data_IF_121846721179
#
_entry.id   IF_121846721179
#
_cell.length_a   1.000
_cell.length_b   1.000
_cell.length_c   1.000
_cell.angle_alpha   90.00
_cell.angle_beta   90.00
_cell.angle_gamma   90.00
#
_symmetry.space_group_name_H-M   'P 1'
#
loop_
_entity.id
_entity.type
_entity.pdbx_description
1 polymer ?
#
# COMPACT_ATOMS: atom_id res chain seq x y z
N UNK A 1 -4.07 -0.89 -21.33
CA UNK A 1 -3.62 -0.09 -19.81
C UNK A 1 -4.59 0.80 -19.53
N UNK A 2 -5.24 0.39 -17.90
CA UNK A 2 -6.58 1.48 -17.82
C UNK A 2 -5.95 2.13 -16.70
N UNK A 3 -5.68 3.04 -16.27
CA UNK A 3 -5.06 4.22 -15.35
C UNK A 3 -6.34 4.90 -14.19
N UNK A 4 -6.94 4.17 -13.05
CA UNK A 4 -7.56 4.46 -11.95
C UNK A 4 -7.01 5.74 -10.90
N UNK A 5 -6.98 6.80 -11.16
CA UNK A 5 -6.35 7.89 -10.19
C UNK A 5 -7.23 7.94 -8.82
N UNK A 6 -6.84 7.58 -7.51
CA UNK A 6 -7.77 7.96 -6.41
C UNK A 6 -7.02 9.12 -5.73
N UNK A 7 -7.68 10.16 -5.55
CA UNK A 7 -7.14 11.49 -4.64
C UNK A 7 -8.44 11.80 -3.97
N UNK A 8 -8.21 11.71 -2.71
CA UNK A 8 -9.02 11.66 -1.55
C UNK A 8 -8.50 12.88 -0.86
N UNK A 9 -9.37 13.94 -0.06
CA UNK A 9 -8.68 15.12 0.43
C UNK A 9 -8.67 14.50 1.55
N UNK A 10 -7.89 15.01 2.30
CA UNK A 10 -6.77 14.18 3.65
C UNK A 10 -7.27 15.73 4.91
N UNK A 11 -8.59 15.80 4.75
CA UNK A 11 -9.47 17.02 5.36
C UNK A 11 -9.32 16.86 7.24
N UNK A 12 -9.43 15.63 7.44
CA UNK A 12 -9.03 15.01 8.66
C UNK A 12 -8.01 14.15 8.85
N UNK A 13 -7.64 14.03 10.45
CA UNK A 13 -6.78 12.75 10.93
C UNK A 13 -7.42 11.61 10.64
N UNK A 14 -8.82 11.49 11.06
CA UNK A 14 -9.82 10.62 11.03
C UNK A 14 -10.22 9.60 9.60
N UNK A 15 -10.45 11.16 8.78
CA UNK A 15 -10.31 10.92 7.25
C UNK A 15 -8.58 10.00 6.37
N UNK A 16 -7.51 10.70 6.82
CA UNK A 16 -6.41 10.03 6.50
C UNK A 16 -6.52 8.25 6.82
N UNK A 17 -7.22 8.14 8.30
CA UNK A 17 -6.90 6.57 8.78
C UNK A 17 -7.58 6.20 7.97
N UNK A 18 -8.86 6.56 7.19
CA UNK A 18 -9.81 5.91 6.23
C UNK A 18 -9.05 5.38 5.19
N UNK A 19 -8.54 6.38 4.67
CA UNK A 19 -7.94 6.62 3.62
C UNK A 19 -6.54 5.56 3.42
N UNK A 20 -6.01 5.08 4.72
CA UNK A 20 -4.88 4.25 4.23
C UNK A 20 -5.06 3.23 4.52
N UNK A 21 -6.61 2.66 5.57
CA UNK A 21 -6.93 1.68 5.74
C UNK A 21 -7.41 1.25 3.95
N UNK A 22 -8.19 1.74 3.53
CA UNK A 22 -8.82 1.78 2.11
C UNK A 22 -7.52 1.69 1.48
N UNK A 23 -6.53 2.06 1.30
CA UNK A 23 -5.44 1.71 0.75
C UNK A 23 -4.70 0.55 0.44
N UNK A 24 -4.56 0.20 1.88
CA UNK A 24 -3.86 -0.99 2.63
C UNK A 24 -4.96 -2.70 1.41
N UNK A 25 -5.95 -2.51 2.35
CA UNK A 25 -7.20 -3.30 1.93
C UNK A 25 -7.35 -3.77 0.14
N UNK A 26 -7.39 -2.57 -0.45
CA UNK A 26 -7.39 -2.87 -2.02
C UNK A 26 -5.80 -3.57 -2.42
N UNK A 27 -4.54 -3.24 -1.83
CA UNK A 27 -3.35 -3.48 -1.98
C UNK A 27 -3.55 -5.01 -1.37
N UNK A 28 -3.98 -5.62 -0.72
CA UNK A 28 -3.97 -7.45 -0.01
C UNK A 28 -5.04 -8.06 -1.02
N UNK A 29 -6.14 -7.01 -1.21
CA UNK A 29 -6.99 -7.70 -2.29
C UNK A 29 -6.67 -8.14 -3.49
N UNK A 30 -5.89 -7.05 -4.08
CA UNK A 30 -5.39 -7.05 -5.58
C UNK A 30 -3.98 -8.52 -5.60
N UNK A 31 -3.38 -8.43 -4.25
CA UNK A 31 -2.14 -9.58 -4.28
C UNK A 31 -3.11 -10.63 -3.83
N UNK A 32 -3.78 -10.94 -2.75
CA UNK A 32 -4.10 -12.15 -2.60
C UNK A 32 -5.95 -13.00 -2.87
N UNK A 33 -6.35 -11.86 -3.20
CA UNK A 33 -7.98 -12.21 -4.03
C UNK A 33 -8.43 -12.37 -5.46
N UNK A 34 -8.01 -11.67 -6.15
CA UNK A 34 -7.92 -11.28 -7.23
C UNK A 34 -6.88 -11.97 -8.44
N UNK A 35 -8.19 -12.50 -8.84
CA UNK A 35 -6.83 -13.48 -9.81
C UNK A 35 -8.17 -13.61 -11.30
N UNK A 36 -7.60 -13.31 -12.27
CA UNK A 36 -7.25 -12.82 -13.98
C UNK A 36 -6.82 -13.37 -14.66
N UNK A 37 -7.23 -14.47 -15.67
CA UNK A 37 -5.91 -14.74 -16.56
C UNK A 37 -5.71 -13.83 -17.72
N UNK A 38 -5.76 -12.85 -17.89
CA UNK A 38 -6.52 -11.76 -19.31
C UNK A 38 -6.00 -10.20 -18.47
N UNK A 39 -6.64 -9.85 -16.91
CA UNK A 39 -6.02 -8.75 -16.54
C UNK A 39 -5.24 -8.86 -15.44
N UNK A 40 -3.86 -7.86 -15.09
CA UNK A 40 -3.27 -7.80 -14.03
C UNK A 40 -3.29 -6.64 -13.60
N UNK A 41 -3.91 -6.97 -11.93
CA UNK A 41 -3.51 -5.26 -10.75
C UNK A 41 -2.91 -5.34 -10.24
N UNK A 42 -2.02 -3.86 -10.56
CA UNK A 42 -1.42 -3.02 -9.53
C UNK A 42 -1.96 -2.32 -9.10
N UNK A 43 -1.12 -2.30 -7.59
CA UNK A 43 -1.90 -0.87 -6.91
C UNK A 43 -1.02 -0.30 -6.15
N UNK A 44 -0.29 1.14 -6.02
CA UNK A 44 0.73 1.54 -5.77
C UNK A 44 -0.04 2.88 -5.16
N UNK A 45 0.47 2.78 -3.69
CA UNK A 45 0.37 3.67 -2.83
C UNK A 45 1.21 4.50 -2.29
N UNK A 46 1.03 5.31 -1.37
CA UNK A 46 2.00 5.90 -0.50
C UNK A 46 2.16 5.20 0.92
N UNK A 47 1.30 4.66 1.82
CA UNK A 47 1.26 3.98 2.56
C UNK A 47 1.84 2.47 2.30
N UNK A 48 1.65 1.75 1.09
CA UNK A 48 2.53 0.82 0.90
C UNK A 48 3.62 0.62 0.92
N UNK A 49 4.13 2.08 0.20
CA UNK A 49 5.30 2.00 0.14
C UNK A 49 6.20 2.36 1.90
N UNK A 50 5.60 2.75 2.43
CA UNK A 50 6.04 3.24 4.17
C UNK A 50 6.02 2.04 4.99
N UNK A 51 5.49 0.94 4.05
CA UNK A 51 5.39 -0.57 5.19
C UNK A 51 6.23 -1.41 4.49
N UNK A 52 6.64 -0.80 3.09
CA UNK A 52 7.68 -2.06 2.85
C UNK A 52 9.02 -1.30 2.84
N UNK A 53 9.00 -0.14 2.99
CA UNK A 53 10.46 0.55 3.69
C UNK A 53 10.73 0.26 5.27
N UNK A 54 10.05 0.51 5.86
CA UNK A 54 9.74 -0.02 7.33
C UNK A 54 9.92 -1.39 7.32
N UNK A 55 9.65 -2.50 6.97
CA UNK A 55 10.02 -4.23 6.87
C UNK A 55 11.32 -3.95 6.54
N UNK A 56 11.91 -3.47 5.88
CA UNK A 56 13.42 -3.07 4.33
C UNK A 56 14.32 -2.72 5.89
N UNK A 57 14.06 -1.57 6.09
CA UNK A 57 14.70 -0.84 7.74
C UNK A 57 14.95 -2.30 9.16
N UNK A 58 13.84 -2.72 9.26
CA UNK A 58 13.99 -3.85 10.14
C UNK A 58 14.75 -5.13 10.02
N UNK A 59 14.83 -5.37 8.51
CA UNK A 59 15.71 -6.31 8.55
C UNK A 59 17.13 -6.24 8.22
N UNK A 60 17.11 -4.81 8.49
CA UNK A 60 18.68 -4.13 8.24
C UNK A 60 19.01 -4.16 9.47
N UNK A 61 18.03 -3.63 10.55
CA UNK A 61 18.66 -3.01 11.82
C UNK A 61 19.71 -4.20 12.27
N UNK A 62 19.81 -5.30 12.48
CA UNK A 62 21.10 -5.61 13.33
C UNK A 62 22.45 -6.28 12.45
N UNK A 63 22.37 -5.43 11.60
CA UNK A 63 23.48 -5.61 10.63
C UNK A 63 24.24 -4.40 11.18
N UNK A 64 23.25 -2.86 12.05
CA UNK A 64 24.26 -1.81 12.67
C UNK A 64 23.85 -1.55 13.82
N UNK A 65 23.74 -2.96 14.77
CA UNK A 65 23.55 -2.81 16.45
C UNK A 65 24.86 -3.19 16.49
N UNK A 66 26.24 -3.24 15.99
CA UNK A 66 27.34 -3.48 16.08
C UNK A 66 28.16 -2.68 16.93
#
# INVERSE_FOLDING_TARGET
VVLALYRADRSSPEMERKLSLWELSVFEFAREHYKNCLIDMEVIGTEILNQEMIKDGQKLAPFFAA
#
